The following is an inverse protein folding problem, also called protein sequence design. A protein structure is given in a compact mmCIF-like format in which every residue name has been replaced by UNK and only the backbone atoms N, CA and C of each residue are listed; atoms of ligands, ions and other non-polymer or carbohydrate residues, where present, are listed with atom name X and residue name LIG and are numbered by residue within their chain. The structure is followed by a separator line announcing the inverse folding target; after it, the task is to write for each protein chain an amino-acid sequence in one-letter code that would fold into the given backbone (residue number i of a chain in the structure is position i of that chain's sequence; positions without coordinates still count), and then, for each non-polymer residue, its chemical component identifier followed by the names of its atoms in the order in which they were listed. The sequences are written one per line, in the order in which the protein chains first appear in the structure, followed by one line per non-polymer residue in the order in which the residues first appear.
data_IF_315248402021
#
_entry.id   IF_315248402021
#
_cell.length_a   1.000
_cell.length_b   1.000
_cell.length_c   1.000
_cell.angle_alpha   90.00
_cell.angle_beta   90.00
_cell.angle_gamma   90.00
#
_symmetry.space_group_name_H-M   'P 1'
#
loop_
_entity.id
_entity.type
_entity.pdbx_description
1 polymer ?
#
# COMPACT_ATOMS: atom_id res chain seq x y z
N UNK A 1 21.78 -44.57 22.83
CA UNK A 1 22.27 -43.17 22.41
C UNK A 1 21.51 -42.70 20.86
N UNK A 2 21.37 -43.74 19.89
CA UNK A 2 20.54 -43.10 18.72
C UNK A 2 19.74 -42.66 18.71
N UNK A 3 18.79 -43.08 19.73
CA UNK A 3 17.79 -42.32 19.89
C UNK A 3 17.38 -41.03 20.08
N UNK A 4 18.23 -40.60 20.96
CA UNK A 4 18.57 -39.40 21.40
C UNK A 4 19.40 -38.52 20.73
N UNK A 5 19.57 -38.79 19.30
CA UNK A 5 20.46 -38.46 18.15
C UNK A 5 19.17 -38.07 17.26
N UNK A 6 18.31 -38.99 17.08
CA UNK A 6 17.43 -38.67 16.16
C UNK A 6 16.01 -37.93 16.73
N UNK A 7 16.17 -37.98 17.66
CA UNK A 7 15.23 -37.09 18.55
C UNK A 7 15.79 -35.38 18.66
N UNK A 8 17.20 -35.13 18.67
CA UNK A 8 17.45 -33.74 18.50
C UNK A 8 17.92 -33.50 17.21
N UNK A 9 17.90 -34.41 15.92
CA UNK A 9 17.88 -33.96 14.72
C UNK A 9 16.86 -33.58 14.35
N UNK A 10 15.56 -34.20 14.86
CA UNK A 10 14.36 -34.00 14.32
C UNK A 10 13.58 -32.75 15.35
N UNK A 11 14.62 -32.06 16.32
CA UNK A 11 13.87 -30.98 16.99
C UNK A 11 14.26 -30.08 16.47
N UNK A 12 15.69 -29.90 15.79
CA UNK A 12 16.42 -28.98 15.18
C UNK A 12 16.00 -28.54 13.65
N UNK A 13 15.65 -29.61 13.07
CA UNK A 13 15.09 -29.31 11.71
C UNK A 13 13.31 -28.79 11.88
N UNK A 14 12.58 -28.96 12.81
CA UNK A 14 11.40 -28.49 13.34
C UNK A 14 11.71 -27.15 13.31
N UNK A 15 12.56 -26.91 14.29
CA UNK A 15 12.73 -25.20 14.63
C UNK A 15 13.56 -24.15 13.37
N UNK A 16 14.48 -25.21 12.48
CA UNK A 16 14.47 -24.74 11.08
C UNK A 16 13.33 -24.22 10.31
N UNK A 17 12.31 -25.28 10.03
CA UNK A 17 11.42 -25.21 9.08
C UNK A 17 10.03 -23.92 9.87
N UNK A 18 10.29 -23.78 11.07
CA UNK A 18 9.55 -22.98 12.00
C UNK A 18 9.72 -21.52 11.46
N UNK A 19 11.08 -21.15 11.33
CA UNK A 19 12.00 -20.04 11.48
C UNK A 19 11.73 -19.38 9.80
N UNK A 20 11.03 -19.85 9.03
CA UNK A 20 10.92 -19.06 7.98
C UNK A 20 9.18 -18.50 7.59
N UNK A 21 9.94 -17.17 7.59
CA UNK A 21 8.69 -16.69 7.55
C UNK A 21 7.95 -16.64 6.70
N UNK A 22 6.46 -16.17 6.71
CA UNK A 22 5.56 -16.66 6.04
C UNK A 22 5.50 -15.99 4.89
N UNK A 23 5.07 -16.70 3.88
CA UNK A 23 4.98 -16.36 1.96
C UNK A 23 4.20 -14.70 2.18
N UNK A 24 2.96 -14.70 3.05
CA UNK A 24 2.61 -13.56 2.41
C UNK A 24 3.54 -12.54 3.47
N UNK A 25 4.58 -12.61 4.99
CA UNK A 25 5.23 -11.73 5.07
C UNK A 25 6.13 -11.48 4.45
N UNK A 26 6.80 -12.28 3.52
CA UNK A 26 7.62 -12.13 2.38
C UNK A 26 6.69 -11.21 1.03
N UNK A 27 5.78 -11.54 0.84
CA UNK A 27 5.40 -10.73 -0.41
C UNK A 27 4.61 -9.24 0.26
N UNK A 28 4.09 -8.88 1.30
CA UNK A 28 3.73 -7.78 1.90
C UNK A 28 5.22 -6.85 2.05
N UNK A 29 6.21 -6.92 2.14
CA UNK A 29 7.63 -6.48 2.27
C UNK A 29 7.67 -6.27 0.99
N UNK A 30 7.41 -7.29 0.06
CA UNK A 30 8.39 -6.71 -1.19
C UNK A 30 7.36 -5.75 -2.04
N UNK A 31 5.92 -5.83 -2.09
CA UNK A 31 5.22 -4.56 -2.00
C UNK A 31 5.50 -3.69 -1.60
N UNK A 32 5.45 -3.45 -0.36
CA UNK A 32 5.70 -2.03 0.59
C UNK A 32 7.06 -1.49 0.37
N UNK A 33 8.03 -2.34 0.25
CA UNK A 33 9.43 -1.37 0.05
C UNK A 33 9.75 -0.56 -1.70
N UNK A 34 8.92 -1.68 -2.42
CA UNK A 34 8.53 -1.36 -3.51
C UNK A 34 7.61 -0.28 -4.00
N UNK A 35 6.58 -0.01 -3.34
CA UNK A 35 5.98 0.88 -3.16
C UNK A 35 6.87 2.60 -2.06
N UNK A 36 7.37 2.19 -1.50
CA UNK A 36 7.90 3.31 -0.90
C UNK A 36 8.84 4.01 -2.36
N UNK A 37 9.45 2.84 -3.07
CA UNK A 37 10.14 4.05 -3.72
C UNK A 37 9.04 4.62 -5.03
N UNK A 38 8.20 4.05 -5.41
CA UNK A 38 7.39 4.48 -6.35
C UNK A 38 6.70 5.93 -5.62
N UNK A 39 6.51 6.29 -4.39
CA UNK A 39 6.16 6.92 -3.65
C UNK A 39 6.94 7.73 -3.54
N UNK A 40 7.94 7.65 -3.31
CA UNK A 40 9.21 9.09 -3.44
C UNK A 40 9.57 9.43 -4.69
N UNK A 41 9.61 8.44 -6.17
CA UNK A 41 9.55 9.25 -7.50
C UNK A 41 8.33 9.98 -7.46
N UNK A 42 7.49 9.69 -7.33
CA UNK A 42 5.63 9.95 -7.77
C UNK A 42 4.78 10.33 -7.17
N UNK A 43 4.61 10.76 -6.18
CA UNK A 43 3.96 11.15 -5.01
C UNK A 43 4.06 11.99 -3.78
N UNK A 44 5.54 11.54 -3.24
CA UNK A 44 5.99 12.58 -2.58
C UNK A 44 6.05 13.80 -2.54
N UNK A 45 6.25 14.49 -3.84
CA UNK A 45 6.62 15.72 -4.11
C UNK A 45 5.24 16.76 -4.04
N UNK A 46 3.80 16.19 -3.96
CA UNK A 46 2.93 16.62 -3.37
C UNK A 46 2.44 16.03 -2.19
N UNK A 47 2.09 15.52 -2.31
CA UNK A 47 1.45 14.42 -0.66
C UNK A 47 2.77 14.89 0.63
N UNK A 48 3.68 15.18 0.37
CA UNK A 48 4.19 15.19 1.59
C UNK A 48 5.63 14.08 2.12
N UNK A 49 6.45 13.93 2.46
CA UNK A 49 7.71 13.02 2.74
C UNK A 49 7.03 12.16 3.77
N UNK A 50 6.06 12.72 5.16
CA UNK A 50 5.09 11.94 5.35
C UNK A 50 3.68 11.51 5.59
N UNK A 51 3.20 11.67 4.38
CA UNK A 51 1.54 12.17 3.81
C UNK A 51 0.84 13.03 4.10
N UNK A 52 1.38 14.14 4.74
CA UNK A 52 0.77 15.39 5.60
C UNK A 52 0.03 16.09 4.40
N UNK A 53 -0.10 15.94 2.91
CA UNK A 53 -0.64 16.49 1.60
C UNK A 53 -0.05 18.40 2.26
N UNK A 54 -0.80 19.18 1.50
CA UNK A 54 -0.39 20.45 1.02
C UNK A 54 -1.52 21.32 1.55
N UNK A 55 -1.56 22.14 2.73
CA UNK A 55 -2.63 22.76 3.20
C UNK A 55 -4.37 22.55 2.73
N UNK A 56 -4.82 23.27 2.03
CA UNK A 56 -6.00 23.00 1.88
C UNK A 56 -5.75 22.70 0.04
N UNK A 57 -5.06 22.56 -1.18
CA UNK A 57 -5.04 22.01 -2.28
C UNK A 57 -4.68 20.58 -2.02
N UNK A 58 -4.13 20.22 -1.45
CA UNK A 58 -3.90 18.44 -1.64
C UNK A 58 -3.92 17.65 -0.52
N UNK A 59 -4.77 16.55 -0.03
CA UNK A 59 -5.64 16.09 1.11
C UNK A 59 -4.31 14.97 1.55
N UNK A 60 -4.52 15.26 3.05
CA UNK A 60 -3.07 14.12 3.68
C UNK A 60 -3.14 12.68 3.65
N UNK A 61 -2.61 11.57 3.25
CA UNK A 61 -2.68 10.29 3.07
C UNK A 61 -2.63 9.60 4.40
N UNK A 62 -2.70 10.60 5.84
CA UNK A 62 -2.45 9.83 6.85
C UNK A 62 -3.95 9.65 7.52
N UNK A 63 -5.10 9.97 6.64
CA UNK A 63 -6.46 9.74 7.02
C UNK A 63 -6.81 8.17 6.72
N UNK A 64 -6.76 7.28 7.74
CA UNK A 64 -7.41 6.42 7.75
C UNK A 64 -8.66 5.71 6.69
N UNK A 65 -9.48 6.63 7.55
CA UNK A 65 -11.14 6.42 7.24
C UNK A 65 -11.17 6.50 5.93
N UNK A 66 -10.41 7.77 5.19
CA UNK A 66 -11.07 7.82 3.50
C UNK A 66 -10.55 6.83 2.67
N UNK A 67 -8.86 6.15 3.63
CA UNK A 67 -8.57 5.47 2.75
C UNK A 67 -9.41 4.25 2.54
N UNK A 68 -9.97 3.73 3.55
CA UNK A 68 -10.50 2.28 4.17
C UNK A 68 -11.89 2.30 3.47
N UNK A 69 -12.71 3.37 3.72
CA UNK A 69 -13.81 4.14 2.77
C UNK A 69 -13.80 3.75 1.44
N UNK A 70 -12.93 4.68 0.66
CA UNK A 70 -12.48 4.00 -0.82
C UNK A 70 -11.58 3.35 -1.34
N UNK A 71 -11.07 2.24 -0.51
CA UNK A 71 -10.68 1.22 -0.84
C UNK A 71 -10.46 0.64 -2.10
N UNK A 72 -11.60 0.44 -2.50
CA UNK A 72 -12.00 0.18 -3.79
C UNK A 72 -11.82 0.69 -5.25
N UNK A 73 -11.65 2.27 -4.58
CA UNK A 73 -11.62 3.51 -5.67
C UNK A 73 -9.89 4.31 -5.92
N UNK A 74 -9.08 3.61 -4.76
CA UNK A 74 -7.91 4.02 -4.78
C UNK A 74 -7.11 3.76 -6.15
N UNK A 75 -7.18 2.59 -6.48
CA UNK A 75 -6.56 2.54 -8.20
C UNK A 75 -7.09 3.37 -8.99
N UNK A 76 -7.89 3.21 -9.19
CA UNK A 76 -8.71 4.32 -10.09
C UNK A 76 -8.43 5.59 -9.58
N UNK A 77 -8.40 6.50 -8.62
CA UNK A 77 -7.67 7.76 -8.19
C UNK A 77 -6.30 7.60 -8.60
N UNK A 78 -5.02 6.59 -8.53
CA UNK A 78 -4.07 6.72 -8.86
C UNK A 78 -3.55 6.61 -9.89
N UNK A 79 -5.02 5.43 -11.07
CA UNK A 79 -4.53 5.88 -12.43
C UNK A 79 -5.20 6.89 -13.37
N UNK A 80 -6.14 7.48 -13.01
CA UNK A 80 -6.72 8.27 -13.35
C UNK A 80 -6.55 9.80 -13.06
N UNK A 81 -6.20 9.75 -11.80
CA UNK A 81 -6.03 11.44 -11.36
C UNK A 81 -7.38 11.87 -10.90
N UNK A 82 -7.61 12.89 -10.05
CA UNK A 82 -8.42 13.74 -9.74
C UNK A 82 -8.59 14.82 -10.57
N UNK A 83 -9.55 15.38 -11.18
CA UNK A 83 -9.58 17.03 -11.91
C UNK A 83 -10.74 17.29 -11.34
N UNK A 84 -10.94 18.50 -10.77
CA UNK A 84 -12.01 19.39 -10.31
C UNK A 84 -12.72 19.07 -9.32
N UNK A 85 -12.15 17.65 -8.54
CA UNK A 85 -13.48 16.97 -7.37
C UNK A 85 -12.45 17.80 -6.33
N UNK A 86 -14.02 18.24 -5.97
CA UNK A 86 -14.13 18.54 -4.01
C UNK A 86 -13.72 17.15 -3.45
N UNK A 87 -12.33 16.84 -2.50
CA UNK A 87 -12.21 16.28 -1.78
C UNK A 87 -12.51 16.63 -0.29
N UNK A 88 -13.11 16.03 0.00
CA UNK A 88 -13.96 16.41 1.67
C UNK A 88 -13.63 15.39 2.33
N UNK A 89 -12.26 16.02 3.38
CA UNK A 89 -11.81 14.58 4.19
C UNK A 89 -11.61 15.57 5.61
N UNK A 90 -12.54 14.98 6.59
CA UNK A 90 -12.38 15.86 8.12
C UNK A 90 -13.09 16.69 8.29
N UNK A 91 -14.34 17.01 6.97
CA UNK A 91 -15.21 18.16 6.65
C UNK A 91 -14.60 19.53 5.94
N UNK A 92 -13.05 19.00 5.57
CA UNK A 92 -11.86 20.05 4.85
C UNK A 92 -12.69 19.76 3.64
N UNK A 93 -12.48 20.79 2.70
CA UNK A 93 -12.17 20.74 1.08
C UNK A 93 -11.10 21.07 0.63
N UNK A 94 -10.48 19.70 -0.25
CA UNK A 94 -9.18 20.11 -0.61
C UNK A 94 -9.53 20.20 -2.15
N UNK A 95 -8.79 21.18 -2.83
CA UNK A 95 -9.53 21.54 -3.95
C UNK A 95 -8.04 21.24 -5.62
N UNK A 96 -6.82 20.69 -5.18
CA UNK A 96 -5.76 20.52 -6.14
C UNK A 96 -6.22 19.23 -7.03
N UNK A 97 -5.90 19.46 -8.08
CA UNK A 97 -5.61 18.09 -9.08
C UNK A 97 -4.77 17.09 -8.70
N UNK A 98 -4.90 16.28 -9.04
CA UNK A 98 -4.54 14.75 -9.27
C UNK A 98 -4.20 14.26 -10.41
N UNK A 99 -2.45 14.82 -10.81
CA UNK A 99 -2.69 13.93 -12.43
C UNK A 99 -2.37 12.49 -12.17
N UNK A 100 -3.10 12.25 -13.54
CA UNK A 100 -3.13 10.41 -13.68
C UNK A 100 -1.41 9.77 -13.59
N UNK A 101 -1.33 9.03 -13.42
CA UNK A 101 -0.15 7.90 -13.08
C UNK A 101 0.02 6.92 -14.35
N UNK A 102 0.91 7.14 -14.87
CA UNK A 102 0.43 5.75 -15.67
C UNK A 102 1.68 4.82 -15.50
N UNK A 103 1.15 3.87 -13.91
CA UNK A 103 1.38 3.08 -13.73
C UNK A 103 1.21 1.69 -14.45
N UNK A 104 1.87 0.51 -14.08
CA UNK A 104 1.63 -0.88 -14.37
C UNK A 104 0.33 -1.20 -12.93
N UNK A 105 -0.70 -2.19 -13.31
CA UNK A 105 -1.80 -2.66 -12.15
C UNK A 105 -0.58 -3.09 -10.87
N UNK A 106 0.60 -3.78 -11.37
CA UNK A 106 1.52 -4.46 -10.18
C UNK A 106 2.15 -3.12 -9.53
N UNK A 107 2.40 -2.00 -9.99
CA UNK A 107 2.88 -0.50 -9.66
C UNK A 107 2.27 0.15 -8.76
N UNK A 108 1.03 0.17 -8.95
CA UNK A 108 -0.01 0.36 -8.44
C UNK A 108 -0.49 0.04 -7.16
N UNK A 109 -0.39 -1.29 -6.86
CA UNK A 109 -0.57 -2.17 -6.25
C UNK A 109 0.27 -2.02 -5.11
N UNK A 110 1.80 -1.99 -5.84
CA UNK A 110 2.87 -1.14 -4.42
C UNK A 110 2.82 -0.59 -4.03
N UNK A 111 2.15 0.70 -4.88
CA UNK A 111 2.43 2.70 -4.03
C UNK A 111 0.95 1.87 -3.11
N UNK A 112 -0.19 1.76 -3.31
CA UNK A 112 -1.23 1.65 -2.38
C UNK A 112 -0.80 0.85 -1.05
N UNK A 113 -0.33 -0.41 -1.27
CA UNK A 113 0.82 -1.24 -0.27
C UNK A 113 1.07 -0.45 0.97
N UNK A 114 2.27 0.30 0.08
CA UNK A 114 2.74 1.63 0.94
C UNK A 114 2.09 2.56 1.63
N UNK A 115 1.34 3.53 0.65
CA UNK A 115 0.25 4.70 1.32
C UNK A 115 -0.49 4.11 2.17
N UNK A 116 -1.00 2.86 2.13
CA UNK A 116 -1.85 2.35 3.23
C UNK A 116 -1.96 1.39 4.95
N UNK A 117 0.01 1.32 4.66
CA UNK A 117 0.60 0.79 5.43
C UNK A 117 1.31 1.52 6.77
N UNK A 118 1.65 2.70 5.92
CA UNK A 118 2.63 4.01 6.43
C UNK A 118 1.83 4.98 6.73
N UNK A 119 2.04 5.92 7.60
CA UNK A 119 1.92 7.38 7.63
C UNK A 119 0.38 7.40 8.76
N UNK A 120 0.76 6.00 9.71
CA UNK A 120 -0.04 5.74 10.83
C UNK A 120 -1.53 4.51 10.22
N UNK A 121 -1.58 4.41 9.02
CA UNK A 121 -2.57 3.57 8.44
C UNK A 121 -2.06 2.15 8.41
N UNK A 122 -2.64 1.16 8.58
CA UNK A 122 -2.51 -0.42 8.83
C UNK A 122 -3.61 -1.31 7.96
N UNK A 123 -3.84 -1.35 6.55
CA UNK A 123 -4.65 -1.88 6.22
C UNK A 123 -4.39 -3.18 5.40
N UNK A 124 -3.09 -3.63 5.45
CA UNK A 124 -2.17 -5.19 4.98
C UNK A 124 -2.44 -4.76 3.10
N UNK A 125 -1.81 -5.81 2.72
CA UNK A 125 -1.20 -6.01 1.34
C UNK A 125 -2.63 -5.47 0.43
N UNK A 126 -1.92 -4.79 -0.68
CA UNK A 126 -2.89 -4.79 -1.70
C UNK A 126 -2.35 -5.36 -3.43
N UNK A 127 -3.21 -6.24 -3.64
CA UNK A 127 -2.32 -7.31 -5.10
C UNK A 127 -2.20 -6.53 -5.97
N UNK A 128 -1.90 -6.92 -6.80
CA UNK A 128 -2.30 -6.61 -8.24
C UNK A 128 -3.62 -7.08 -8.84
N UNK A 129 -3.88 -8.19 -8.69
CA UNK A 129 -5.42 -9.01 -8.85
C UNK A 129 -6.05 -8.08 -8.55
N UNK A 130 -6.09 -7.52 -7.08
CA UNK A 130 -7.38 -6.88 -6.54
C UNK A 130 -7.44 -5.40 -7.48
N UNK A 131 -5.92 -4.43 -7.96
CA UNK A 131 -5.63 -3.44 -8.54
C UNK A 131 -6.54 -3.77 -9.81
N UNK A 132 -6.09 -5.00 -10.46
CA UNK A 132 -6.37 -5.01 -11.73
C UNK A 132 -7.68 -5.20 -12.38
N UNK A 133 -8.54 -6.08 -11.23
CA UNK A 133 -10.24 -5.95 -10.52
C UNK A 133 -10.90 -4.65 -10.47
N UNK A 134 -10.33 -3.75 -9.76
CA UNK A 134 -10.92 -2.08 -9.18
C UNK A 134 -10.63 -1.50 -10.88
N UNK A 135 -9.44 -1.54 -11.29
CA UNK A 135 -9.35 -1.01 -13.09
C UNK A 135 -10.64 -0.87 -13.70
N UNK A 136 -11.18 -1.85 -13.73
CA UNK A 136 -12.13 -2.50 -14.89
C UNK A 136 -13.45 -1.45 -14.08
N UNK A 137 -13.25 -1.64 -13.03
CA UNK A 137 -14.73 -0.82 -12.55
C UNK A 137 -14.79 1.20 -12.65
N UNK A 138 -13.21 1.59 -12.63
CA UNK A 138 -13.17 2.43 -12.87
C UNK A 138 -14.23 3.42 -13.78
N UNK A 139 -14.73 4.23 -13.72
CA UNK A 139 -15.93 5.07 -14.09
C UNK A 139 -15.36 6.83 -14.83
#
# INVERSE_FOLDING_TARGET
MKFKIIAGLVLVLSVIIASCGSQEDMEFKRYYLGGEQLYKQRCQNCHGTNGEGLSNLIPPLTDSTFLKTNKKQLACIVNNGLKGAIQVIHGKSFVGDMPANDMSPVDIARVLTYVTNSFGNKMGTVTSEDVAKDLKDCK
#
